data_IF_486054283328
#
_entry.id   IF_486054283328
#
_cell.length_a   1.000
_cell.length_b   1.000
_cell.length_c   1.000
_cell.angle_alpha   90.00
_cell.angle_beta   90.00
_cell.angle_gamma   90.00
#
_symmetry.space_group_name_H-M   'P 1'
#
loop_
_entity.id
_entity.type
_entity.pdbx_description
1 polymer ?
#
# COMPACT_ATOMS: atom_id res chain seq x y z
N UNK A 1 9.00 -24.38 -7.56
CA UNK A 1 9.21 -25.36 -6.67
C UNK A 1 10.51 -25.32 -5.93
N UNK A 2 11.70 -25.11 -6.73
CA UNK A 2 12.82 -24.96 -5.33
C UNK A 2 13.12 -24.04 -4.37
N UNK A 3 12.91 -22.42 -4.90
CA UNK A 3 12.50 -21.78 -4.07
C UNK A 3 11.71 -21.85 -2.83
N UNK A 4 10.17 -22.33 -2.79
CA UNK A 4 9.48 -22.81 -1.66
C UNK A 4 9.99 -24.30 -0.88
N UNK A 5 11.04 -24.88 -1.83
CA UNK A 5 11.88 -26.08 -0.46
C UNK A 5 12.85 -25.62 -0.18
N UNK A 6 13.50 -24.89 -0.51
CA UNK A 6 14.94 -23.51 0.46
C UNK A 6 13.71 -23.05 1.41
N UNK A 7 12.61 -22.34 1.38
CA UNK A 7 11.91 -21.96 2.50
C UNK A 7 11.26 -22.77 3.60
N UNK A 8 10.86 -23.90 2.96
CA UNK A 8 10.76 -24.64 4.01
C UNK A 8 11.80 -25.53 4.66
N UNK A 9 13.07 -25.54 4.13
CA UNK A 9 14.16 -25.71 4.61
C UNK A 9 14.84 -24.87 5.47
N UNK A 10 14.22 -23.56 5.73
CA UNK A 10 14.75 -22.43 7.09
C UNK A 10 13.84 -22.70 7.89
N UNK A 11 12.85 -23.03 7.95
CA UNK A 11 11.46 -23.21 8.71
C UNK A 11 11.58 -23.88 10.40
N UNK A 12 12.75 -24.52 10.06
CA UNK A 12 13.05 -25.18 11.60
C UNK A 12 14.55 -24.96 11.23
N UNK A 13 15.12 -24.56 11.67
CA UNK A 13 16.50 -24.16 12.28
C UNK A 13 17.55 -24.74 13.40
N UNK A 14 18.39 -25.31 12.98
CA UNK A 14 18.92 -26.19 14.00
C UNK A 14 18.79 -27.22 14.38
N UNK A 15 17.32 -27.90 14.16
CA UNK A 15 17.10 -28.94 14.40
C UNK A 15 17.78 -30.00 13.70
N UNK A 16 18.13 -31.45 14.60
CA UNK A 16 18.54 -32.58 13.79
C UNK A 16 17.37 -32.98 13.32
N UNK A 17 17.30 -33.69 12.14
CA UNK A 17 16.18 -34.74 11.72
C UNK A 17 16.84 -35.35 10.52
N UNK A 18 16.98 -36.88 10.22
CA UNK A 18 17.12 -37.95 8.94
C UNK A 18 16.05 -37.10 8.20
N UNK A 19 16.77 -36.75 7.29
CA UNK A 19 16.53 -36.53 5.75
C UNK A 19 15.13 -37.82 5.34
N UNK A 20 13.64 -37.15 4.26
CA UNK A 20 13.21 -38.81 3.91
C UNK A 20 13.59 -38.80 2.86
N UNK A 21 13.34 -39.82 2.25
CA UNK A 21 13.94 -40.47 0.77
C UNK A 21 12.45 -40.35 0.07
N UNK A 22 11.63 -39.80 0.58
CA UNK A 22 10.60 -39.38 -0.41
C UNK A 22 10.44 -37.81 -0.29
N UNK A 23 10.11 -37.01 -1.67
CA UNK A 23 10.06 -35.68 -1.85
C UNK A 23 8.76 -34.69 -0.59
N UNK A 24 8.94 -34.18 -0.41
CA UNK A 24 8.10 -33.21 0.52
C UNK A 24 7.03 -32.61 -0.19
N UNK A 25 6.85 -32.39 -1.19
CA UNK A 25 5.49 -32.77 -2.13
C UNK A 25 5.86 -33.18 -3.54
N UNK A 26 4.81 -34.43 -3.68
CA UNK A 26 4.98 -35.20 -5.06
C UNK A 26 3.69 -34.03 -5.55
N UNK A 27 4.25 -33.94 -6.80
CA UNK A 27 3.03 -32.61 -7.52
C UNK A 27 2.35 -34.26 -8.58
N UNK A 28 1.29 -34.02 -9.31
CA UNK A 28 0.87 -34.94 -10.30
C UNK A 28 1.19 -34.88 -11.42
N UNK A 29 1.08 -33.24 -11.88
CA UNK A 29 1.56 -32.89 -12.80
C UNK A 29 2.81 -31.84 -12.81
N UNK A 30 3.17 -31.51 -14.04
CA UNK A 30 4.90 -30.75 -13.88
C UNK A 30 4.63 -28.68 -13.52
N UNK A 31 3.14 -28.56 -13.46
CA UNK A 31 2.97 -26.96 -12.99
C UNK A 31 2.09 -26.82 -11.35
N UNK A 32 2.88 -26.86 -10.57
CA UNK A 32 2.63 -26.66 -9.38
C UNK A 32 2.09 -25.39 -9.28
N UNK A 33 1.02 -24.81 -8.26
CA UNK A 33 0.74 -23.42 -7.75
C UNK A 33 1.17 -24.10 -6.56
N UNK A 34 1.51 -23.14 -5.49
CA UNK A 34 1.63 -22.95 -4.52
C UNK A 34 1.76 -21.69 -3.66
N UNK A 35 0.21 -21.57 -2.57
CA UNK A 35 0.55 -20.32 -1.62
C UNK A 35 0.76 -20.53 -0.84
N UNK A 36 1.82 -19.75 0.17
CA UNK A 36 2.82 -19.42 1.03
C UNK A 36 2.25 -18.17 1.62
N UNK A 37 2.09 -18.38 3.21
CA UNK A 37 1.72 -17.35 4.30
C UNK A 37 2.72 -17.69 5.35
N UNK A 38 4.04 -16.67 5.80
CA UNK A 38 4.76 -16.91 7.53
C UNK A 38 4.06 -17.80 8.77
N UNK A 39 2.92 -17.78 8.68
CA UNK A 39 1.87 -17.63 9.55
C UNK A 39 1.05 -19.19 9.74
N UNK A 40 0.39 -19.32 8.20
CA UNK A 40 -0.87 -19.69 8.26
C UNK A 40 -0.56 -20.93 6.93
N UNK A 41 -1.63 -21.68 6.92
CA UNK A 41 -1.75 -23.36 6.21
C UNK A 41 -1.51 -22.67 4.90
N UNK A 42 -0.31 -23.40 4.33
CA UNK A 42 0.49 -23.53 3.08
C UNK A 42 -0.59 -24.46 2.09
N UNK A 43 -1.17 -24.26 0.64
CA UNK A 43 -1.94 -24.79 -0.12
C UNK A 43 -1.63 -25.05 -1.42
N UNK A 44 -1.71 -26.02 -1.76
CA UNK A 44 -0.54 -27.14 -2.72
C UNK A 44 -2.14 -27.38 -4.17
N UNK A 45 -1.85 -26.55 -5.35
CA UNK A 45 -2.72 -26.62 -6.49
C UNK A 45 -1.61 -27.45 -7.06
N UNK A 46 -2.31 -28.12 -8.14
CA UNK A 46 -1.96 -28.56 -9.58
C UNK A 46 -2.82 -28.23 -10.68
N UNK A 47 -2.12 -27.94 -12.04
CA UNK A 47 -3.29 -27.90 -12.92
C UNK A 47 -2.36 -28.81 -14.44
N UNK A 48 -3.26 -29.03 -15.49
CA UNK A 48 -2.49 -29.66 -16.50
C UNK A 48 -1.69 -29.13 -17.44
N UNK A 49 -1.88 -27.67 -17.65
CA UNK A 49 -1.32 -26.58 -18.91
C UNK A 49 -0.57 -25.42 -18.13
N UNK A 50 0.70 -25.43 -18.81
CA UNK A 50 1.26 -23.74 -18.40
C UNK A 50 0.10 -22.79 -18.80
N UNK A 51 -0.37 -22.88 -19.63
CA UNK A 51 -1.33 -21.41 -19.96
C UNK A 51 -2.41 -22.00 -18.50
N UNK A 52 -3.17 -23.20 -18.19
CA UNK A 52 -3.97 -23.15 -16.73
C UNK A 52 -2.65 -22.35 -15.62
N UNK A 53 -1.72 -22.42 -15.45
CA UNK A 53 -0.79 -22.31 -14.78
C UNK A 53 -0.26 -21.09 -14.29
N UNK A 54 -0.35 -20.11 -15.74
CA UNK A 54 -0.14 -18.36 -16.07
C UNK A 54 -1.38 -18.39 -15.59
N UNK A 55 -2.15 -18.61 -16.23
CA UNK A 55 -4.18 -17.82 -15.46
C UNK A 55 -3.55 -17.83 -14.31
N UNK A 56 -4.16 -19.11 -13.41
CA UNK A 56 -4.14 -19.24 -12.45
C UNK A 56 -3.13 -18.65 -11.10
N UNK A 57 -1.68 -18.63 -11.97
CA UNK A 57 -0.87 -17.84 -11.12
C UNK A 57 -1.22 -16.21 -11.24
N UNK A 58 -1.84 -15.75 -12.37
CA UNK A 58 -2.68 -14.10 -12.62
C UNK A 58 -3.51 -14.10 -10.82
N UNK A 59 -4.48 -14.80 -11.36
CA UNK A 59 -5.93 -14.40 -10.58
C UNK A 59 -5.73 -14.87 -8.84
N UNK A 60 -4.52 -15.85 -8.96
CA UNK A 60 -4.36 -16.04 -7.40
C UNK A 60 -3.03 -14.60 -6.64
N UNK A 61 -2.74 -13.93 -7.51
CA UNK A 61 -1.73 -12.59 -7.39
C UNK A 61 -2.97 -11.70 -7.31
N UNK A 62 -4.22 -11.84 -8.00
CA UNK A 62 -4.99 -10.81 -8.21
C UNK A 62 -5.62 -10.84 -6.71
N UNK A 63 -5.65 -12.24 -6.23
CA UNK A 63 -6.68 -12.01 -4.81
C UNK A 63 -5.88 -12.03 -3.59
N UNK A 64 -4.59 -12.06 -3.65
CA UNK A 64 -3.38 -12.17 -2.48
C UNK A 64 -3.18 -10.19 -2.44
N UNK A 65 -3.29 -9.45 -3.63
CA UNK A 65 -3.57 -8.56 -3.91
C UNK A 65 -4.54 -7.79 -3.28
N UNK A 66 -6.08 -7.60 -3.65
CA UNK A 66 -6.96 -7.44 -3.39
C UNK A 66 -7.06 -7.70 -1.48
N UNK A 67 -6.49 -9.23 -0.87
CA UNK A 67 -7.04 -9.26 0.52
C UNK A 67 -5.74 -8.59 1.18
N UNK A 68 -4.77 -8.02 1.28
CA UNK A 68 -3.97 -7.75 1.23
C UNK A 68 -4.22 -5.94 1.24
N UNK A 69 -5.15 -5.06 -0.02
CA UNK A 69 -5.68 -4.22 0.44
C UNK A 69 -6.94 -4.16 1.76
N UNK A 70 -6.72 -4.30 2.58
CA UNK A 70 -7.54 -4.78 4.09
C UNK A 70 -8.15 -3.29 4.49
N UNK A 71 -7.06 -2.55 4.52
CA UNK A 71 -7.19 -1.06 5.39
C UNK A 71 -8.36 -0.24 4.27
N UNK A 72 -9.17 0.31 4.59
CA UNK A 72 -9.97 1.81 4.04
C UNK A 72 -9.36 2.85 4.02
N UNK A 73 -9.15 3.49 2.87
CA UNK A 73 -8.81 5.04 3.17
C UNK A 73 -9.54 5.77 3.30
N UNK A 74 -10.91 4.94 3.46
CA UNK A 74 -12.23 6.32 3.35
C UNK A 74 -12.53 6.66 4.68
N UNK A 75 -11.66 5.91 5.67
CA UNK A 75 -11.74 5.90 7.65
C UNK A 75 -10.95 7.26 7.71
N UNK A 76 -11.12 8.79 7.63
CA UNK A 76 -10.14 9.72 8.33
C UNK A 76 -9.49 9.47 9.61
N UNK A 77 -10.27 8.55 10.57
CA UNK A 77 -9.20 9.01 11.85
C UNK A 77 -9.18 7.23 12.04
N UNK A 78 -10.19 6.70 12.09
CA UNK A 78 -9.65 5.15 12.18
C UNK A 78 -8.60 4.83 11.80
N UNK A 79 -8.60 4.73 10.16
CA UNK A 79 -7.43 4.37 9.59
C UNK A 79 -5.81 4.89 9.92
N UNK A 80 -5.75 6.28 10.16
CA UNK A 80 -4.69 6.29 10.76
C UNK A 80 -4.31 6.25 11.84
N UNK A 81 -5.46 6.13 12.83
CA UNK A 81 -5.20 6.02 14.72
C UNK A 81 -4.29 4.64 14.35
N UNK A 82 -5.07 3.52 13.46
CA UNK A 82 -4.73 1.95 13.89
C UNK A 82 -3.06 1.75 13.31
N UNK A 83 -2.91 2.64 11.98
CA UNK A 83 -1.54 2.55 11.28
C UNK A 83 -0.37 2.96 12.31
N UNK A 84 -0.80 4.16 12.65
CA UNK A 84 0.26 4.51 13.61
C UNK A 84 0.18 3.72 14.93
N UNK A 85 -0.57 3.52 15.50
CA UNK A 85 -0.50 2.66 16.76
C UNK A 85 0.22 1.65 16.33
N UNK A 86 0.20 0.76 15.51
CA UNK A 86 0.66 -0.46 14.93
C UNK A 86 2.40 -0.51 15.05
N UNK A 87 2.73 1.07 13.99
CA UNK A 87 3.85 1.70 13.46
C UNK A 87 4.81 1.90 15.06
N UNK A 88 3.93 2.83 16.24
CA UNK A 88 4.89 3.07 17.47
C UNK A 88 5.36 1.90 17.87
N UNK A 89 4.13 0.77 18.21
CA UNK A 89 4.32 -0.51 19.20
C UNK A 89 5.37 -0.98 18.44
N UNK A 90 5.60 -1.20 17.05
CA UNK A 90 7.18 -1.95 16.48
C UNK A 90 8.21 -0.57 17.05
N UNK A 91 7.96 0.26 16.85
CA UNK A 91 9.31 1.39 16.79
C UNK A 91 9.59 1.07 18.27
N UNK A 92 8.51 1.25 19.23
CA UNK A 92 8.98 1.25 21.01
C UNK A 92 10.08 -0.51 20.98
N UNK A 93 9.72 -1.34 19.71
CA UNK A 93 10.42 -2.86 20.06
C UNK A 93 11.52 -2.57 19.49
N UNK A 94 12.26 -1.27 18.61
CA UNK A 94 13.41 -1.26 17.61
C UNK A 94 13.44 -1.52 16.66
N UNK A 95 11.74 -1.72 16.02
CA UNK A 95 12.08 -2.53 14.80
C UNK A 95 11.12 -0.96 14.12
N UNK A 96 12.40 -0.18 13.05
CA UNK A 96 11.83 0.79 12.43
C UNK A 96 11.56 0.69 11.32
N UNK A 97 10.94 1.56 10.14
CA UNK A 97 10.34 0.72 8.47
C UNK A 97 9.34 0.32 8.31
N UNK A 98 9.76 0.21 6.92
CA UNK A 98 8.00 -0.54 6.23
C UNK A 98 7.97 -1.90 6.56
N UNK A 99 6.72 -2.32 6.54
CA UNK A 99 6.47 -3.87 7.12
C UNK A 99 5.61 -4.79 6.22
N UNK A 100 6.40 -6.17 5.22
CA UNK A 100 5.52 -6.84 4.81
C UNK A 100 4.32 -6.80 5.52
N UNK A 101 4.15 -7.32 6.48
CA UNK A 101 2.80 -8.28 7.33
C UNK A 101 1.59 -6.92 7.71
N UNK A 102 2.33 -5.21 7.04
CA UNK A 102 1.06 -4.73 7.24
C UNK A 102 0.11 -4.93 6.10
N UNK A 103 -0.29 -5.65 5.78
CA UNK A 103 -1.38 -6.26 4.73
C UNK A 103 -1.97 -6.74 5.54
N UNK A 104 -3.27 -6.80 4.66
CA UNK A 104 -4.49 -7.17 5.20
C UNK A 104 -6.18 -6.58 6.08
N UNK A 105 -6.50 -7.13 6.68
CA UNK A 105 -7.74 -6.73 7.42
C UNK A 105 -7.35 -5.83 9.31
N UNK A 106 -7.57 -4.93 9.75
CA UNK A 106 -6.81 -4.97 11.40
C UNK A 106 -6.38 -5.78 12.19
N UNK A 107 -7.25 -6.38 12.16
CA UNK A 107 -7.47 -7.84 13.27
C UNK A 107 -6.41 -8.76 12.58
N UNK A 108 -6.29 -9.13 11.18
CA UNK A 108 -5.06 -9.92 10.08
C UNK A 108 -3.88 -9.22 10.82
N UNK A 109 -3.76 -7.78 10.77
CA UNK A 109 -2.49 -6.90 10.82
C UNK A 109 -1.85 -7.31 12.24
N UNK A 110 -2.59 -7.00 13.32
CA UNK A 110 -2.32 -7.56 14.67
C UNK A 110 -1.88 -8.82 15.09
N UNK A 111 -2.59 -9.85 14.26
CA UNK A 111 -2.14 -11.10 14.60
C UNK A 111 -1.22 -11.37 13.70
N UNK A 112 -0.35 -11.10 12.84
CA UNK A 112 0.79 -10.94 12.04
C UNK A 112 1.58 -9.98 13.57
N UNK A 113 1.10 -8.94 13.78
CA UNK A 113 2.00 -8.57 14.94
C UNK A 113 2.48 -9.72 16.35
N UNK A 114 1.23 -9.97 16.60
CA UNK A 114 1.46 -11.32 17.46
C UNK A 114 2.62 -12.43 17.26
N UNK A 115 1.83 -12.90 16.15
CA UNK A 115 3.07 -13.91 15.53
C UNK A 115 4.37 -13.44 15.44
N UNK A 116 4.81 -12.26 15.31
CA UNK A 116 6.31 -11.73 14.66
C UNK A 116 6.62 -11.89 16.08
N UNK A 117 6.22 -11.73 16.63
CA UNK A 117 6.43 -11.58 18.07
C UNK A 117 6.97 -12.99 18.74
N UNK A 118 5.81 -13.92 18.78
CA UNK A 118 5.67 -15.70 19.35
C UNK A 118 6.48 -16.54 18.54
N UNK A 119 6.41 -16.42 17.33
CA UNK A 119 6.71 -17.85 16.24
C UNK A 119 7.93 -18.14 17.02
N UNK A 120 9.00 -17.19 16.81
CA UNK A 120 10.17 -17.91 17.37
C UNK A 120 10.17 -18.47 18.12
N UNK A 121 9.82 -17.93 19.69
CA UNK A 121 9.81 -18.67 21.13
C UNK A 121 9.39 -20.13 20.98
N UNK A 122 8.00 -19.93 20.24
CA UNK A 122 7.25 -21.55 19.92
C UNK A 122 8.02 -22.03 19.59
N UNK A 123 8.63 -21.58 18.38
CA UNK A 123 9.03 -22.46 17.45
C UNK A 123 10.58 -23.35 18.27
N UNK A 124 11.11 -22.34 19.07
CA UNK A 124 12.58 -23.18 19.88
C UNK A 124 11.91 -24.07 20.97
N UNK A 125 10.41 -23.78 21.54
CA UNK A 125 9.95 -24.44 22.42
C UNK A 125 9.23 -26.52 22.39
N UNK A 126 9.17 -25.94 20.62
CA UNK A 126 7.86 -26.68 20.56
C UNK A 126 8.97 -27.70 19.67
N UNK A 127 9.60 -27.15 18.27
CA UNK A 127 10.72 -27.56 17.25
C UNK A 127 11.36 -28.95 18.03
N UNK A 128 12.33 -29.04 19.13
CA UNK A 128 12.64 -30.50 19.90
C UNK A 128 11.86 -31.24 19.65
N UNK A 129 10.52 -31.45 20.12
CA UNK A 129 9.92 -31.67 20.68
C UNK A 129 8.69 -32.96 19.47
N UNK A 130 9.06 -32.37 18.21
CA UNK A 130 8.46 -32.52 17.04
C UNK A 130 9.29 -34.12 16.75
N UNK A 131 8.64 -35.19 16.37
CA UNK A 131 9.01 -36.37 16.17
C UNK A 131 8.66 -36.94 15.02
N UNK A 132 9.28 -37.78 14.08
CA UNK A 132 9.50 -38.13 13.11
C UNK A 132 10.70 -37.74 11.81
N UNK A 133 10.82 -37.63 10.93
CA UNK A 133 11.89 -37.44 9.85
C UNK A 133 11.86 -35.82 9.73
N UNK A 134 13.11 -35.46 9.19
CA UNK A 134 12.50 -33.84 8.80
C UNK A 134 11.07 -33.36 8.59
N UNK A 135 11.15 -33.66 7.60
CA UNK A 135 10.12 -33.24 6.71
C UNK A 135 8.55 -33.61 7.22
N UNK A 136 8.05 -34.58 8.29
CA UNK A 136 7.32 -34.58 8.89
C UNK A 136 7.45 -33.73 10.35
N UNK A 137 8.71 -33.46 10.50
CA UNK A 137 8.73 -32.19 11.72
C UNK A 137 8.05 -30.46 11.07
N UNK A 138 8.45 -30.19 10.10
CA UNK A 138 8.31 -29.16 9.27
C UNK A 138 6.68 -29.41 8.20
N UNK A 139 6.40 -30.05 8.37
CA UNK A 139 4.59 -30.46 8.24
C UNK A 139 4.43 -30.18 9.54
N UNK A 140 4.31 -30.94 10.53
CA UNK A 140 3.79 -30.63 12.34
C UNK A 140 3.76 -29.60 12.15
N UNK A 141 4.99 -28.77 12.01
CA UNK A 141 5.53 -27.37 12.43
C UNK A 141 4.31 -26.27 11.46
N UNK A 142 4.47 -26.37 10.57
CA UNK A 142 3.33 -25.84 9.81
C UNK A 142 1.92 -25.63 10.14
N UNK A 143 1.47 -26.85 10.41
CA UNK A 143 0.26 -27.09 11.06
C UNK A 143 -0.16 -26.71 12.57
N UNK A 144 1.01 -26.55 13.26
CA UNK A 144 0.93 -25.76 14.75
C UNK A 144 0.79 -24.65 14.88
N UNK A 145 1.87 -23.82 13.77
CA UNK A 145 1.81 -22.59 13.36
C UNK A 145 0.82 -22.14 12.53
N UNK A 146 -0.20 -23.00 11.54
CA UNK A 146 -1.49 -22.19 11.50
C UNK A 146 -2.87 -22.41 12.67
N UNK A 147 -2.44 -23.57 13.76
CA UNK A 147 -3.34 -23.75 14.68
C UNK A 147 -2.99 -21.89 15.77
N UNK A 148 -2.11 -21.66 15.52
CA UNK A 148 -1.76 -20.65 16.55
C UNK A 148 -2.36 -19.57 15.93
N UNK A 149 -2.19 -19.07 14.49
CA UNK A 149 -2.59 -18.41 13.90
C UNK A 149 -3.91 -17.73 14.15
N UNK A 150 -4.50 -18.77 13.93
CA UNK A 150 -6.05 -19.28 13.91
C UNK A 150 -6.59 -18.78 15.25
N UNK A 151 -5.73 -19.33 16.55
CA UNK A 151 -6.39 -18.37 17.79
C UNK A 151 -6.13 -17.59 18.18
N UNK A 152 -4.51 -16.69 17.34
CA UNK A 152 -4.31 -15.62 17.88
C UNK A 152 -5.12 -15.00 16.92
N UNK A 153 -5.63 -14.97 15.51
CA UNK A 153 -6.97 -14.21 15.04
C UNK A 153 -8.27 -14.03 15.73
N UNK A 154 -8.42 -15.11 16.24
CA UNK A 154 -9.96 -15.52 16.69
C UNK A 154 -9.67 -14.16 18.17
N UNK A 155 -8.68 -14.17 18.78
CA UNK A 155 -8.81 -12.79 19.67
C UNK A 155 -8.51 -11.73 19.09
N UNK A 156 -7.69 -11.40 18.58
CA UNK A 156 -7.57 -9.99 17.89
C UNK A 156 -8.53 -9.50 17.06
N UNK A 157 -9.73 -10.40 16.67
CA UNK A 157 -10.71 -10.46 16.15
C UNK A 157 -11.99 -9.50 17.22
N UNK A 158 -11.63 -10.29 18.50
CA UNK A 158 -12.67 -9.89 19.18
C UNK A 158 -12.06 -8.37 19.80
N UNK A 159 -10.59 -8.73 20.62
CA UNK A 159 -10.57 -7.49 21.27
C UNK A 159 -10.21 -6.40 20.01
N UNK A 160 -10.34 -6.58 19.14
CA UNK A 160 -10.31 -5.29 17.79
C UNK A 160 -11.53 -4.54 18.04
N UNK A 161 -12.74 -5.09 17.65
CA UNK A 161 -13.99 -5.04 17.65
C UNK A 161 -14.39 -4.48 19.27
N UNK A 162 -14.32 -4.87 20.48
CA UNK A 162 -14.04 -4.45 21.31
C UNK A 162 -13.35 -2.52 21.86
N UNK A 163 -12.59 -2.72 20.84
CA UNK A 163 -11.56 -1.39 20.96
C UNK A 163 -12.56 -0.82 20.16
N UNK A 164 -12.47 -0.97 18.79
CA UNK A 164 -13.68 -0.18 18.42
C UNK A 164 -14.94 0.78 18.79
N UNK A 165 -15.16 -0.40 19.39
CA UNK A 165 -16.45 0.24 19.94
C UNK A 165 -16.79 0.64 21.32
N UNK A 166 -15.72 0.70 22.32
CA UNK A 166 -15.19 1.46 23.17
C UNK A 166 -15.04 3.22 22.69
N UNK A 167 -13.88 3.21 21.56
CA UNK A 167 -13.82 4.20 20.81
C UNK A 167 -14.88 4.83 20.69
N UNK A 168 -16.10 4.35 19.55
CA UNK A 168 -16.97 4.99 19.23
C UNK A 168 -18.00 6.09 20.19
N UNK A 169 -18.13 4.77 21.00
CA UNK A 169 -18.68 5.39 22.21
C UNK A 169 -17.74 7.01 22.76
N UNK A 170 -16.62 6.90 22.78
CA UNK A 170 -16.14 8.50 23.26
C UNK A 170 -15.83 9.19 21.87
N UNK A 171 -16.41 9.31 20.81
CA UNK A 171 -15.83 9.36 19.83
C UNK A 171 -16.77 11.41 20.02
N UNK A 172 -18.12 11.06 20.37
CA UNK A 172 -18.85 11.80 20.54
C UNK A 172 -18.15 13.18 21.50
N UNK A 173 -18.26 12.89 22.53
CA UNK A 173 -17.63 13.53 23.77
C UNK A 173 -16.37 13.86 23.59
N UNK A 174 -15.24 13.26 22.94
CA UNK A 174 -13.92 14.17 22.67
C UNK A 174 -14.49 15.09 20.94
N UNK A 175 -15.91 14.99 20.27
CA UNK A 175 -15.25 16.00 19.23
C UNK A 175 -16.12 17.32 19.43
N UNK A 176 -16.91 16.92 20.82
CA UNK A 176 -17.83 18.50 21.46
C UNK A 176 -16.64 19.05 22.06
N UNK A 177 -15.74 18.76 22.57
CA UNK A 177 -14.64 19.23 23.61
C UNK A 177 -13.61 19.62 22.17
N UNK A 178 -13.05 18.89 21.58
CA UNK A 178 -11.72 19.26 20.84
C UNK A 178 -13.01 20.28 20.15
N UNK A 179 -14.10 20.43 19.21
CA UNK A 179 -14.66 22.24 19.04
C UNK A 179 -14.37 22.83 19.83
N UNK A 180 -14.75 22.84 20.95
CA UNK A 180 -14.72 24.02 21.98
C UNK A 180 -13.49 24.35 22.30
N UNK A 181 -12.52 23.89 22.65
CA UNK A 181 -11.04 24.00 22.55
C UNK A 181 -9.97 23.90 21.82
N UNK A 182 -10.47 24.29 20.82
CA UNK A 182 -9.75 23.92 19.38
C UNK A 182 -7.99 24.63 19.67
N UNK A 183 -8.61 26.00 19.91
CA UNK A 183 -7.72 26.92 19.61
C UNK A 183 -7.10 27.05 20.60
N UNK A 184 -6.97 26.79 22.15
CA UNK A 184 -6.32 26.08 23.35
C UNK A 184 -5.37 24.97 23.03
N UNK A 185 -6.16 23.87 22.27
CA UNK A 185 -5.42 22.80 21.74
C UNK A 185 -4.45 23.36 20.93
N UNK A 186 -4.50 23.81 19.95
CA UNK A 186 -3.49 24.45 18.86
C UNK A 186 -2.57 24.89 19.74
N UNK A 187 -2.67 26.28 20.54
CA UNK A 187 -1.84 26.82 21.15
C UNK A 187 -0.94 25.72 21.89
N UNK A 188 -1.58 24.84 22.24
CA UNK A 188 -0.65 23.80 23.74
C UNK A 188 0.11 23.20 22.64
N UNK A 189 -0.46 22.78 21.49
CA UNK A 189 0.49 22.05 20.47
C UNK A 189 1.47 22.75 20.08
N UNK A 190 1.56 24.00 19.71
CA UNK A 190 2.55 24.89 18.56
C UNK A 190 3.33 25.38 20.01
N UNK A 191 2.97 25.83 21.59
CA UNK A 191 3.98 25.76 22.37
C UNK A 191 5.07 24.37 22.50
N UNK A 192 4.34 23.10 22.48
CA UNK A 192 5.69 22.35 22.84
C UNK A 192 6.01 21.71 21.39
N UNK A 193 5.46 22.20 20.18
CA UNK A 193 6.50 21.94 19.54
C UNK A 193 7.45 22.92 18.80
N UNK A 194 7.28 24.09 19.44
CA UNK A 194 8.47 24.85 19.27
C UNK A 194 9.36 24.53 20.49
N UNK A 195 9.12 23.74 21.66
CA UNK A 195 10.11 23.40 22.55
C UNK A 195 10.58 22.21 22.17
N UNK A 196 10.50 21.21 21.42
CA UNK A 196 10.74 19.90 20.60
C UNK A 196 11.55 20.36 19.65
N UNK A 197 11.01 20.93 18.78
CA UNK A 197 11.71 21.83 17.85
C UNK A 197 13.56 22.60 17.98
N UNK A 198 13.17 23.14 19.25
CA UNK A 198 14.87 23.67 19.63
C UNK A 198 15.70 22.55 20.11
N UNK A 199 15.01 21.72 20.52
CA UNK A 199 16.21 20.30 20.30
C UNK A 199 16.57 19.60 19.13
N UNK A 200 15.26 19.39 19.01
CA UNK A 200 15.54 18.31 17.18
C UNK A 200 15.78 18.97 15.74
N UNK A 201 16.16 20.08 15.99
CA UNK A 201 16.05 20.73 14.84
C UNK A 201 17.38 20.56 14.18
N UNK A 202 18.63 21.46 15.09
CA UNK A 202 20.15 21.15 15.09
C UNK A 202 20.13 19.86 14.74
N UNK A 203 20.07 18.75 14.87
CA UNK A 203 20.19 17.50 14.98
C UNK A 203 19.47 16.71 13.74
N UNK A 204 18.51 17.11 13.50
CA UNK A 204 17.82 16.65 12.06
C UNK A 204 18.44 17.18 11.04
N UNK A 205 18.96 18.83 11.03
CA UNK A 205 19.46 19.44 10.08
C UNK A 205 20.30 18.51 9.46
N UNK A 206 21.67 18.46 10.32
CA UNK A 206 22.91 17.76 10.04
C UNK A 206 22.68 16.50 9.45
N UNK A 207 21.92 15.35 10.19
CA UNK A 207 21.12 14.34 9.46
C UNK A 207 20.60 14.40 8.10
N UNK A 208 19.67 15.33 7.81
CA UNK A 208 19.17 15.47 6.34
C UNK A 208 20.63 15.65 5.53
N UNK A 209 21.04 16.81 5.80
CA UNK A 209 22.02 17.19 4.76
C UNK A 209 23.22 16.53 4.74
N UNK A 210 23.41 15.50 5.47
CA UNK A 210 24.61 14.74 5.77
C UNK A 210 24.32 13.51 4.89
N UNK A 211 23.16 12.44 5.35
CA UNK A 211 22.57 10.93 4.92
C UNK A 211 21.41 11.17 4.53
N UNK A 212 20.62 12.28 4.19
CA UNK A 212 19.38 12.02 3.72
C UNK A 212 19.30 12.82 2.28
N UNK A 213 19.33 14.36 2.18
CA UNK A 213 19.21 14.89 1.23
C UNK A 213 20.61 14.60 -0.47
N UNK A 214 21.60 14.18 0.04
CA UNK A 214 21.82 13.49 -0.99
C UNK A 214 21.54 12.62 -1.81
N UNK A 215 20.56 11.31 -1.77
CA UNK A 215 19.83 10.43 -2.10
C UNK A 215 18.28 10.14 -2.64
N UNK A 216 17.95 11.80 -2.08
CA UNK A 216 16.08 11.96 -2.52
C UNK A 216 15.86 11.17 -3.90
N UNK A 217 16.86 12.25 -4.93
CA UNK A 217 16.99 12.27 -5.77
C UNK A 217 16.55 10.66 -6.70
N UNK A 218 18.09 10.05 -6.06
CA UNK A 218 18.07 8.19 -6.78
C UNK A 218 16.81 7.46 -6.04
N UNK A 219 16.80 7.87 -4.85
CA UNK A 219 15.35 7.39 -4.08
C UNK A 219 14.17 7.39 -5.13
N UNK A 220 13.54 8.63 -5.17
CA UNK A 220 13.09 9.31 -6.47
C UNK A 220 12.94 8.21 -7.79
N UNK A 221 14.16 8.54 -8.48
CA UNK A 221 14.48 8.28 -9.88
C UNK A 221 14.25 6.71 -9.86
N UNK A 222 14.21 5.60 -8.68
CA UNK A 222 14.23 4.14 -8.56
C UNK A 222 12.95 3.98 -8.32
N UNK A 223 12.07 4.52 -7.70
CA UNK A 223 10.55 4.55 -7.88
C UNK A 223 9.64 4.71 -8.90
N UNK A 224 10.39 6.34 -9.74
CA UNK A 224 9.42 6.95 -10.57
C UNK A 224 9.47 6.04 -12.09
N UNK A 225 10.74 5.24 -12.31
CA UNK A 225 10.70 4.71 -13.39
C UNK A 225 10.02 3.56 -14.01
N UNK A 226 9.91 2.14 -12.71
CA UNK A 226 8.81 1.33 -13.01
C UNK A 226 7.22 1.60 -12.93
N UNK A 227 7.32 2.63 -12.08
CA UNK A 227 5.47 2.94 -11.54
C UNK A 227 5.27 3.32 -13.07
N UNK A 228 6.09 4.65 -13.61
CA UNK A 228 5.57 5.39 -14.92
C UNK A 228 5.41 4.28 -15.86
N UNK A 229 6.29 3.31 -15.78
CA UNK A 229 5.95 2.42 -17.18
C UNK A 229 4.79 1.57 -16.75
N UNK A 230 4.71 1.09 -15.77
CA UNK A 230 3.32 0.54 -15.34
C UNK A 230 1.96 1.62 -15.59
N UNK A 231 2.04 2.70 -15.53
CA UNK A 231 0.66 3.90 -15.28
C UNK A 231 0.81 3.99 -16.59
N UNK A 232 1.96 4.21 -17.96
CA UNK A 232 1.92 4.33 -19.49
C UNK A 232 1.16 2.61 -20.17
N UNK A 233 1.74 1.70 -19.28
CA UNK A 233 1.13 0.43 -20.05
C UNK A 233 -0.22 0.11 -19.89
N UNK A 234 -0.96 0.89 -18.32
CA UNK A 234 -1.92 0.93 -18.08
C UNK A 234 -3.22 1.37 -18.91
N UNK A 235 -2.40 2.71 -19.81
CA UNK A 235 -3.19 3.88 -20.65
C UNK A 235 -3.39 2.79 -21.97
N UNK A 236 -2.19 2.41 -22.01
CA UNK A 236 -2.21 1.69 -23.72
C UNK A 236 -3.14 0.21 -23.61
N UNK A 237 -3.23 -0.47 -22.52
CA UNK A 237 -4.23 -1.51 -22.70
C UNK A 237 -5.82 -1.12 -22.59
N UNK A 238 -6.18 0.46 -21.68
CA UNK A 238 -7.35 1.08 -21.83
C UNK A 238 -7.05 1.40 -23.02
N UNK A 239 -6.18 1.78 -23.62
CA UNK A 239 -6.73 2.28 -25.23
C UNK A 239 -6.79 1.12 -26.16
N UNK A 240 -6.24 0.21 -26.12
CA UNK A 240 -6.56 -0.99 -27.08
C UNK A 240 -7.97 -1.31 -26.84
N UNK A 241 -8.12 -1.88 -25.72
CA UNK A 241 -9.69 -2.09 -25.73
C UNK A 241 -10.92 -1.37 -26.47
N UNK A 242 -10.54 -0.21 -25.98
CA UNK A 242 -11.60 1.18 -26.43
C UNK A 242 -11.37 0.83 -28.58
N UNK A 243 -9.94 0.63 -28.67
CA UNK A 243 -9.98 0.60 -30.49
C UNK A 243 -10.78 -0.55 -31.13
N UNK A 244 -10.74 -1.65 -30.01
CA UNK A 244 -11.39 -2.95 -29.77
C UNK A 244 -12.78 -2.67 -29.98
N UNK A 245 -13.57 -1.90 -28.96
CA UNK A 245 -14.85 -1.99 -29.26
C UNK A 245 -15.22 -0.77 -30.07
N UNK A 246 -14.40 0.38 -30.66
CA UNK A 246 -14.47 0.97 -31.92
C UNK A 246 -14.99 -0.03 -33.07
N UNK A 247 -13.64 -0.85 -33.13
CA UNK A 247 -13.77 -2.10 -34.78
C UNK A 247 -14.69 -2.64 -34.69
N UNK A 248 -15.79 -3.28 -33.76
CA UNK A 248 -16.32 -3.82 -32.79
C UNK A 248 -17.96 -3.19 -33.25
N UNK A 249 -18.11 -2.15 -33.05
CA UNK A 249 -18.93 -0.93 -33.49
C UNK A 249 -19.35 -1.23 -35.28
N UNK A 250 -18.46 -0.87 -35.49
CA UNK A 250 -18.11 -0.46 -37.03
C UNK A 250 -18.65 -2.28 -37.70
N UNK A 251 -18.46 -3.41 -37.14
CA UNK A 251 -18.61 -4.59 -38.31
C UNK A 251 -20.15 -5.62 -37.75
N UNK A 252 -21.40 -4.50 -37.15
CA UNK A 252 -22.81 -4.92 -37.60
C UNK A 252 -23.41 -5.71 -36.14
N UNK A 253 -22.62 -4.85 -35.29
CA UNK A 253 -23.22 -5.66 -34.07
C UNK A 253 -24.26 -5.66 -33.54
N UNK A 254 -24.91 -5.05 -33.83
CA UNK A 254 -26.56 -3.85 -33.12
C UNK A 254 -26.17 -4.02 -31.87
N UNK A 255 -27.34 -3.14 -30.90
CA UNK A 255 -26.96 -2.76 -29.73
C UNK A 255 -26.65 -3.73 -28.57
N UNK A 256 -27.25 -4.88 -28.77
CA UNK A 256 -26.93 -6.52 -28.15
C UNK A 256 -25.34 -6.56 -27.98
N UNK A 257 -24.55 -6.89 -28.55
CA UNK A 257 -23.34 -6.70 -28.80
C UNK A 257 -22.27 -5.83 -28.11
N UNK A 258 -22.90 -4.79 -28.21
CA UNK A 258 -22.54 -3.07 -27.62
C UNK A 258 -22.40 -3.20 -25.98
N UNK A 259 -23.48 -4.25 -25.78
CA UNK A 259 -23.67 -4.18 -24.15
C UNK A 259 -23.15 -5.21 -23.71
N UNK A 260 -22.49 -6.19 -24.33
CA UNK A 260 -22.00 -7.51 -24.02
C UNK A 260 -20.45 -6.94 -24.31
N UNK A 261 -19.75 -5.84 -25.34
CA UNK A 261 -18.69 -5.30 -25.12
C UNK A 261 -18.38 -4.57 -24.00
N UNK A 262 -19.37 -3.83 -23.75
CA UNK A 262 -19.42 -2.71 -22.54
C UNK A 262 -19.22 -3.16 -21.19
N UNK A 263 -20.04 -4.50 -20.80
CA UNK A 263 -19.73 -5.57 -19.46
C UNK A 263 -18.35 -5.67 -19.91
N UNK A 264 -17.86 -6.60 -20.61
CA UNK A 264 -16.70 -6.89 -20.90
C UNK A 264 -15.51 -5.59 -20.57
N UNK A 265 -15.84 -4.37 -20.48
CA UNK A 265 -15.19 -3.49 -20.50
C UNK A 265 -14.97 -2.74 -18.75
N UNK A 266 -15.93 -2.85 -18.32
CA UNK A 266 -16.45 -2.78 -17.24
C UNK A 266 -15.68 -3.71 -16.26
N UNK A 267 -15.10 -4.47 -16.76
CA UNK A 267 -14.58 -5.45 -15.65
C UNK A 267 -12.50 -5.61 -16.26
N UNK A 268 -12.32 -4.34 -17.42
CA UNK A 268 -10.79 -4.08 -17.49
C UNK A 268 -9.98 -4.12 -16.53
N UNK A 269 -10.11 -3.68 -15.24
CA UNK A 269 -9.22 -2.93 -13.84
C UNK A 269 -9.34 -4.59 -13.17
N UNK A 270 -10.37 -5.64 -13.27
CA UNK A 270 -10.32 -6.81 -12.53
C UNK A 270 -10.23 -7.86 -13.45
N UNK A 271 -9.22 -7.81 -14.50
CA UNK A 271 -9.17 -8.60 -15.70
C UNK A 271 -7.98 -9.64 -15.32
N UNK A 272 -7.98 -10.87 -14.97
CA UNK A 272 -6.58 -10.83 -14.31
C UNK A 272 -5.34 -10.98 -14.96
N UNK A 273 -5.41 -11.33 -16.68
CA UNK A 273 -4.27 -11.61 -17.60
C UNK A 273 -4.21 -10.33 -18.32
N UNK A 274 -5.16 -9.20 -18.43
CA UNK A 274 -4.89 -7.90 -18.83
C UNK A 274 -4.40 -7.10 -18.36
N UNK A 275 -4.65 -7.18 -16.82
CA UNK A 275 -3.71 -6.12 -16.05
C UNK A 275 -2.35 -6.40 -15.83
N UNK A 276 -2.27 -7.68 -16.16
CA UNK A 276 -0.92 -8.63 -15.69
C UNK A 276 0.37 -7.91 -16.15
N UNK A 277 0.76 -7.46 -17.60
CA UNK A 277 1.70 -7.00 -17.69
C UNK A 277 1.57 -5.13 -17.15
N UNK A 278 0.92 -4.71 -16.91
CA UNK A 278 1.09 -3.23 -16.71
C UNK A 278 1.54 -3.50 -14.63
N UNK A 279 0.95 -4.61 -14.08
CA UNK A 279 1.73 -4.89 -12.86
C UNK A 279 2.76 -5.53 -12.89
N UNK A 280 3.43 -6.17 -13.82
CA UNK A 280 4.81 -6.66 -14.21
C UNK A 280 5.96 -5.42 -14.12
N UNK A 281 5.54 -4.23 -14.86
CA UNK A 281 6.42 -3.37 -14.99
C UNK A 281 7.04 -2.84 -13.43
N UNK A 282 6.47 -3.02 -12.34
CA UNK A 282 6.72 -2.78 -11.05
C UNK A 282 7.39 -3.36 -10.26
N UNK A 283 6.80 -4.84 -10.64
CA UNK A 283 7.97 -6.30 -9.96
C UNK A 283 9.30 -5.77 -10.35
N UNK A 284 9.72 -4.81 -11.32
CA UNK A 284 11.08 -4.74 -11.66
C UNK A 284 11.42 -3.82 -10.43
N UNK A 285 11.08 -2.87 -9.65
CA UNK A 285 11.24 -2.10 -8.94
C UNK A 285 12.19 -2.44 -7.70
N UNK A 286 13.14 -2.52 -8.21
CA UNK A 286 14.33 -2.16 -7.15
C UNK A 286 15.31 -1.35 -6.01
N UNK A 287 15.17 -1.76 -4.96
CA UNK A 287 15.52 -0.75 -3.74
C UNK A 287 17.07 -0.99 -3.18
N UNK A 288 17.37 -1.83 -4.20
CA UNK A 288 19.15 -2.63 -3.82
C UNK A 288 20.07 -1.42 -3.40
N UNK A 289 20.62 -1.19 -2.66
CA UNK A 289 21.51 -0.67 -1.67
C UNK A 289 21.12 0.76 -1.18
N UNK A 290 20.00 1.11 -1.34
CA UNK A 290 18.75 2.35 -0.29
C UNK A 290 18.14 0.86 0.68
N UNK A 291 18.23 -0.04 0.61
CA UNK A 291 18.03 -1.00 2.14
C UNK A 291 19.19 -1.18 2.96
N UNK A 292 20.43 -1.08 2.79
CA UNK A 292 21.60 -1.31 3.83
C UNK A 292 21.68 0.26 4.31
N UNK A 293 21.27 1.45 3.59
CA UNK A 293 21.38 2.82 4.54
C UNK A 293 20.59 3.47 5.27
N UNK A 294 19.09 2.66 4.61
CA UNK A 294 17.49 3.34 5.29
C UNK A 294 16.90 2.38 6.07
N UNK A 295 17.51 0.95 6.24
CA UNK A 295 16.93 -0.38 6.25
C UNK A 295 15.79 -0.93 6.20
N UNK A 296 14.95 -0.72 4.92
CA UNK A 296 14.10 -1.06 4.03
C UNK A 296 13.97 -2.59 4.02
N UNK A 297 13.05 -3.03 4.18
CA UNK A 297 13.09 -4.60 4.37
C UNK A 297 12.60 -4.79 2.75
N UNK A 298 12.36 -4.44 1.70
CA UNK A 298 11.74 -4.73 0.25
C UNK A 298 11.21 -3.76 -0.84
N UNK A 299 10.80 -3.89 -1.64
CA UNK A 299 10.43 -3.02 -2.41
C UNK A 299 8.71 -3.52 -1.78
N UNK A 300 8.35 -4.68 -1.45
CA UNK A 300 7.02 -5.34 -1.96
C UNK A 300 5.77 -4.38 -1.30
N UNK A 301 5.85 -4.00 -0.39
CA UNK A 301 4.84 -2.80 0.22
C UNK A 301 4.53 -1.52 -1.05
N UNK A 302 5.79 -0.95 -1.78
CA UNK A 302 5.47 -0.04 -2.30
C UNK A 302 4.61 -0.91 -4.04
N UNK A 303 5.41 -2.17 -4.40
CA UNK A 303 5.23 -2.47 -5.48
C UNK A 303 3.13 -2.79 -5.52
N UNK A 304 3.18 -3.57 -3.84
CA UNK A 304 1.61 -3.42 -3.46
C UNK A 304 0.76 -1.99 -3.63
N UNK A 305 1.41 -1.50 -3.21
CA UNK A 305 0.07 -0.33 -3.22
C UNK A 305 0.44 0.66 -4.82
N UNK A 306 1.30 0.44 -5.72
CA UNK A 306 1.28 1.24 -6.63
C UNK A 306 0.62 0.55 -7.65
N UNK A 307 1.01 -1.26 -7.73
CA UNK A 307 -0.27 -1.96 -8.17
C UNK A 307 -1.73 -1.95 -8.07
N UNK A 308 -2.56 -1.90 -6.73
CA UNK A 308 -3.97 -1.03 -6.14
C UNK A 308 -4.07 0.21 -6.90
N UNK A 309 -3.08 1.16 -7.03
CA UNK A 309 -3.28 2.53 -7.81
C UNK A 309 -3.27 2.53 -9.04
N UNK A 310 -2.84 1.44 -10.05
CA UNK A 310 -2.93 1.16 -11.11
C UNK A 310 -4.32 0.82 -11.31
N UNK A 311 -4.91 -0.14 -10.88
CA UNK A 311 -6.50 -0.67 -10.64
C UNK A 311 -7.37 0.02 -10.86
N UNK A 312 -7.06 0.84 -9.85
CA UNK A 312 -7.71 1.88 -9.19
C UNK A 312 -7.86 3.17 -10.70
N UNK A 313 -7.25 3.30 -11.02
CA UNK A 313 -7.04 4.15 -12.62
C UNK A 313 -7.76 3.63 -13.30
N UNK A 314 -7.46 2.38 -13.38
CA UNK A 314 -8.23 1.78 -14.88
C UNK A 314 -9.69 1.64 -14.64
N UNK A 315 -10.17 0.97 -13.37
CA UNK A 315 -11.48 1.12 -13.20
C UNK A 315 -12.27 3.13 -13.14
N UNK A 316 -11.40 3.74 -12.40
CA UNK A 316 -12.08 5.07 -12.97
C UNK A 316 -12.20 5.59 -14.39
N UNK A 317 -11.21 4.70 -14.92
CA UNK A 317 -11.19 5.46 -16.62
C UNK A 317 -12.05 4.65 -17.44
N UNK A 318 -12.36 3.25 -16.83
CA UNK A 318 -13.51 2.52 -17.68
C UNK A 318 -14.88 3.53 -17.11
N UNK A 319 -15.19 3.49 -15.88
CA UNK A 319 -16.19 4.02 -15.59
C UNK A 319 -16.17 5.59 -15.90
N UNK A 320 -15.42 6.28 -15.94
CA UNK A 320 -15.54 8.03 -16.66
C UNK A 320 -15.66 7.41 -18.18
N UNK A 321 -15.43 6.78 -18.83
CA UNK A 321 -15.61 6.38 -20.06
C UNK A 321 -17.51 5.95 -20.48
N UNK A 322 -17.67 5.23 -19.58
CA UNK A 322 -18.76 4.41 -19.53
C UNK A 322 -20.33 5.91 -19.46
N UNK A 323 -19.45 6.73 -18.70
CA UNK A 323 -20.43 7.77 -18.13
C UNK A 323 -20.78 8.49 -19.42
N UNK A 324 -19.13 8.84 -20.25
CA UNK A 324 -19.58 10.17 -21.06
C UNK A 324 -20.45 9.61 -22.66
N UNK A 325 -20.10 8.56 -22.49
CA UNK A 325 -20.61 7.64 -23.51
C UNK A 325 -21.75 7.53 -23.70
N UNK A 326 -22.37 7.15 -22.33
CA UNK A 326 -23.91 7.10 -21.97
C UNK A 326 -24.59 7.93 -22.32
N UNK A 327 -23.71 9.49 -22.01
CA UNK A 327 -24.40 11.07 -22.15
C UNK A 327 -23.99 11.53 -23.54
N UNK A 328 -23.50 10.70 -24.09
CA UNK A 328 -23.60 11.17 -25.57
C UNK A 328 -24.47 11.09 -26.37
N UNK A 329 -24.91 9.48 -25.96
CA UNK A 329 -25.96 8.55 -26.38
C UNK A 329 -27.40 9.22 -26.21
N UNK A 330 -27.19 9.72 -24.99
CA UNK A 330 -28.78 10.17 -24.96
C UNK A 330 -28.66 11.60 -25.79
N UNK A 331 -27.55 12.19 -26.22
CA UNK A 331 -28.17 13.89 -26.71
C UNK A 331 -27.70 13.73 -28.08
N UNK A 332 -26.82 12.82 -28.82
CA UNK A 332 -26.33 12.83 -29.79
C UNK A 332 -27.32 11.72 -31.03
N UNK A 333 -28.25 10.53 -29.95
CA UNK A 333 -28.78 9.54 -31.08
C UNK A 333 -27.36 8.54 -30.96
N UNK A 334 -27.90 7.65 -31.99
CA UNK A 334 -26.75 6.80 -32.34
C UNK A 334 -26.15 7.03 -33.72
N UNK A 335 -26.22 7.91 -34.52
CA UNK A 335 -25.44 8.71 -35.49
C UNK A 335 -23.69 8.91 -35.23
N UNK A 336 -23.17 8.26 -36.27
CA UNK A 336 -21.84 7.46 -35.88
C UNK A 336 -21.07 7.05 -34.81
N UNK A 337 -21.47 6.01 -34.46
CA UNK A 337 -21.32 5.34 -32.88
C UNK A 337 -19.55 5.65 -32.86
N UNK A 338 -18.92 5.29 -33.88
CA UNK A 338 -17.34 5.34 -34.12
C UNK A 338 -16.84 6.61 -33.49
N UNK A 339 -16.96 7.63 -34.44
CA UNK A 339 -16.76 9.03 -33.87
C UNK A 339 -16.88 9.57 -32.62
N UNK A 340 -18.29 8.64 -31.63
CA UNK A 340 -18.61 9.09 -30.36
C UNK A 340 -17.68 8.16 -29.46
N UNK A 341 -17.13 7.08 -29.84
CA UNK A 341 -16.54 6.13 -28.87
C UNK A 341 -15.19 6.96 -29.04
N UNK A 342 -14.71 7.19 -30.47
CA UNK A 342 -13.08 7.77 -30.44
C UNK A 342 -12.99 9.44 -29.44
N UNK A 343 -14.43 10.10 -29.56
CA UNK A 343 -14.51 11.36 -28.73
C UNK A 343 -14.05 11.02 -27.46
N UNK A 344 -15.27 10.01 -26.99
CA UNK A 344 -14.89 10.32 -25.31
C UNK A 344 -13.24 9.23 -25.18
N UNK A 345 -13.24 8.44 -26.14
CA UNK A 345 -11.42 7.99 -26.16
C UNK A 345 -10.75 9.27 -25.01
N UNK A 346 -10.80 10.04 -26.49
CA UNK A 346 -9.57 10.90 -26.30
C UNK A 346 -10.07 11.76 -24.99
N UNK A 347 -11.48 12.28 -24.56
CA UNK A 347 -11.47 13.26 -23.73
C UNK A 347 -11.04 12.41 -22.27
N UNK A 348 -11.24 10.63 -22.41
CA UNK A 348 -10.70 9.75 -21.22
C UNK A 348 -9.23 9.88 -21.06
N UNK A 349 -8.47 9.95 -22.04
CA UNK A 349 -7.00 9.98 -21.94
C UNK A 349 -6.88 11.18 -21.37
N UNK A 350 -7.10 12.02 -22.08
CA UNK A 350 -6.74 13.52 -21.24
C UNK A 350 -6.59 13.80 -19.11
N UNK A 351 -7.91 13.33 -19.33
CA UNK A 351 -8.22 12.68 -17.88
C UNK A 351 -7.79 11.79 -16.87
N UNK A 352 -7.19 10.92 -17.81
CA UNK A 352 -6.20 10.21 -17.12
C UNK A 352 -4.94 10.23 -16.87
N UNK A 353 -4.13 11.30 -17.93
CA UNK A 353 -2.43 11.64 -17.98
C UNK A 353 -3.00 12.36 -17.00
N UNK A 354 -3.53 13.53 -16.79
CA UNK A 354 -3.32 14.58 -16.06
C UNK A 354 -3.66 13.32 -13.81
N UNK A 355 -4.87 12.16 -13.87
CA UNK A 355 -5.27 12.21 -12.66
C UNK A 355 -3.66 10.79 -12.53
N UNK A 356 -3.42 10.47 -13.44
CA UNK A 356 -2.23 9.44 -13.19
C UNK A 356 -0.84 10.16 -12.60
N UNK A 357 -0.69 11.56 -13.75
CA UNK A 357 0.22 12.26 -12.90
C UNK A 357 -0.02 13.24 -11.22
N UNK A 358 -1.28 12.88 -11.06
CA UNK A 358 -1.40 13.47 -9.60
C UNK A 358 -1.19 12.68 -8.78
N UNK A 359 -1.65 11.13 -9.02
CA UNK A 359 -1.80 9.91 -8.28
C UNK A 359 -0.05 9.77 -8.11
N UNK A 360 0.19 10.13 -8.98
CA UNK A 360 2.23 9.43 -8.64
C UNK A 360 3.15 10.19 -8.21
N UNK A 361 2.53 11.53 -8.20
CA UNK A 361 3.38 12.61 -7.24
C UNK A 361 3.03 12.06 -5.85
N UNK A 362 1.56 12.12 -5.81
CA UNK A 362 1.14 11.64 -4.33
C UNK A 362 1.97 10.27 -3.68
N UNK A 363 1.83 9.28 -4.60
CA UNK A 363 2.56 8.18 -4.00
C UNK A 363 4.22 8.09 -4.16
N UNK A 364 4.84 9.45 -4.92
CA UNK A 364 6.24 9.22 -5.23
C UNK A 364 7.06 10.06 -3.87
N UNK A 365 6.14 11.02 -2.89
CA UNK A 365 5.80 11.72 -1.92
C UNK A 365 5.64 10.88 -0.43
N UNK A 366 4.87 9.99 -0.64
CA UNK A 366 4.55 9.15 0.49
C UNK A 366 5.28 7.57 0.60
N UNK A 367 5.47 7.16 -0.30
CA UNK A 367 7.30 6.67 -0.60
C UNK A 367 8.68 6.79 -0.01
N UNK A 368 8.85 7.98 -0.52
CA UNK A 368 10.01 8.62 -0.15
C UNK A 368 9.90 9.40 1.41
N UNK A 369 8.74 9.11 2.15
CA UNK A 369 8.51 9.54 3.46
C UNK A 369 8.54 8.37 4.08
N UNK A 370 7.84 7.35 3.77
CA UNK A 370 7.77 6.03 4.49
C UNK A 370 9.26 5.13 4.21
N UNK A 371 10.38 5.93 3.47
CA UNK A 371 11.52 5.31 3.48
C UNK A 371 12.26 5.99 4.57
N UNK A 372 12.31 7.24 4.58
CA UNK A 372 13.40 8.69 5.03
C UNK A 372 13.34 8.81 6.54
N UNK A 373 11.72 8.82 6.50
CA UNK A 373 10.96 9.14 8.21
C UNK A 373 11.72 8.03 9.12
N UNK A 374 11.39 6.53 8.83
CA UNK A 374 11.65 5.97 10.07
C UNK A 374 13.09 5.86 9.91
N UNK A 375 14.02 6.01 9.97
CA UNK A 375 15.77 6.32 9.27
C UNK A 375 16.06 7.16 9.84
N UNK A 376 15.38 8.47 9.75
CA UNK A 376 15.63 9.91 11.21
C UNK A 376 15.24 9.32 12.01
N UNK A 377 13.84 9.02 12.15
CA UNK A 377 13.73 8.83 13.73
C UNK A 377 14.40 7.33 14.68
N UNK A 378 15.29 6.44 14.08
CA UNK A 378 15.92 5.73 14.29
C UNK A 378 17.63 5.75 14.67
N UNK A 379 18.03 7.29 13.78
CA UNK A 379 19.34 8.11 14.09
C UNK A 379 19.03 9.15 15.03
N UNK A 380 17.71 9.56 15.18
CA UNK A 380 17.83 10.61 16.43
C UNK A 380 17.62 10.24 17.61
N UNK A 381 16.60 8.71 17.58
CA UNK A 381 15.61 8.21 18.88
C UNK A 381 16.78 7.78 19.69
N UNK A 382 18.29 7.94 19.91
CA UNK A 382 19.30 7.37 21.31
C UNK A 382 19.63 8.98 21.60
N UNK A 383 19.63 9.87 21.08
CA UNK A 383 19.63 11.38 21.33
C UNK A 383 18.19 12.68 22.25
N UNK A 384 17.41 11.56 21.54
CA UNK A 384 16.41 12.66 21.49
C UNK A 384 15.30 12.03 22.22
N UNK A 385 14.64 10.71 22.74
CA UNK A 385 13.89 10.03 23.61
C UNK A 385 14.45 10.00 24.46
N UNK A 386 14.65 10.36 25.34
CA UNK A 386 15.27 10.18 26.69
C UNK A 386 15.04 11.70 27.30
N UNK A 387 14.67 12.82 26.38
CA UNK A 387 14.77 14.02 26.59
C UNK A 387 13.10 13.92 26.50
N UNK A 388 12.48 13.55 25.59
CA UNK A 388 11.05 13.55 25.00
C UNK A 388 10.21 13.63 26.67
N UNK A 389 10.09 12.89 27.51
CA UNK A 389 9.21 12.92 28.65
C UNK A 389 8.86 14.01 29.66
N UNK A 390 10.20 14.74 29.85
CA UNK A 390 10.10 16.18 30.82
C UNK A 390 9.01 17.11 29.81
N UNK A 391 8.55 16.82 28.10
CA UNK A 391 7.41 17.61 27.17
C UNK A 391 6.66 17.56 28.03
N UNK A 392 6.15 16.02 28.97
CA UNK A 392 4.46 15.84 29.25
C UNK A 392 4.35 16.85 30.14
N UNK A 393 5.12 17.39 30.91
CA UNK A 393 4.56 18.26 32.04
C UNK A 393 3.89 20.08 31.30
N UNK A 394 4.53 19.73 30.09
CA UNK A 394 3.74 21.16 29.25
C UNK A 394 2.62 20.54 28.38
N UNK A 395 2.11 19.68 29.09
CA UNK A 395 0.73 19.26 28.13
C UNK A 395 -0.30 19.58 29.40
N UNK A 396 -1.18 20.63 28.89
CA UNK A 396 -2.74 19.95 30.24
C UNK A 396 -3.26 18.67 30.36
N UNK A 397 -3.20 18.00 31.87
CA UNK A 397 -4.04 16.87 31.74
C UNK A 397 -5.56 16.66 30.64
N UNK A 398 -6.15 17.94 30.52
CA UNK A 398 -7.40 17.46 29.70
C UNK A 398 -6.84 17.62 28.59
N UNK A 399 -6.31 17.79 27.84
CA UNK A 399 -5.67 17.80 26.42
C UNK A 399 -4.71 16.48 26.39
N UNK A 400 -4.35 15.79 27.17
CA UNK A 400 -3.72 14.73 27.13
C UNK A 400 -4.34 13.39 26.39
N UNK A 401 -5.48 13.62 25.95
CA UNK A 401 -6.06 12.55 24.97
C UNK A 401 -6.21 12.98 23.39
N UNK A 402 -5.55 14.70 22.89
CA UNK A 402 -5.24 15.01 21.83
C UNK A 402 -4.00 15.24 21.29
N UNK A 403 -2.86 15.98 22.29
CA UNK A 403 -1.51 15.96 22.25
C UNK A 403 -1.37 14.63 22.94
N UNK A 404 -0.12 14.01 22.48
CA UNK A 404 1.01 13.31 22.57
C UNK A 404 2.32 13.93 22.07
N UNK A 405 3.45 14.09 23.04
CA UNK A 405 4.76 13.87 22.99
C UNK A 405 5.59 13.47 21.57
N UNK A 406 5.23 12.35 21.37
CA UNK A 406 5.90 10.99 20.67
C UNK A 406 5.47 11.90 19.30
N UNK A 407 3.96 11.70 19.52
CA UNK A 407 3.50 12.41 18.38
C UNK A 407 3.59 13.84 17.69
N UNK A 408 4.43 14.42 18.56
CA UNK A 408 4.48 16.12 18.18
C UNK A 408 5.92 15.88 17.38
N UNK A 409 6.89 15.16 17.67
CA UNK A 409 8.36 15.10 17.60
C UNK A 409 8.37 14.18 16.35
N UNK A 410 7.46 13.40 15.84
CA UNK A 410 7.66 12.77 14.33
C UNK A 410 6.99 13.64 13.76
N UNK A 411 5.99 14.54 14.23
CA UNK A 411 5.47 15.91 12.91
C UNK A 411 6.92 17.13 12.93
N UNK A 412 7.88 16.94 13.51
CA UNK A 412 8.41 18.02 13.71
C UNK A 412 9.71 17.16 13.10
N UNK A 413 10.31 16.24 13.27
CA UNK A 413 11.10 15.19 11.79
C UNK A 413 10.39 15.68 10.90
N UNK A 414 9.00 15.23 10.64
CA UNK A 414 8.66 15.41 9.15
C UNK A 414 8.41 16.60 8.67
N UNK A 415 8.63 17.55 9.66
CA UNK A 415 8.39 18.67 8.83
C UNK A 415 10.00 19.24 8.32
N UNK A 416 11.09 19.07 9.52
CA UNK A 416 12.43 18.98 8.76
C UNK A 416 12.65 18.36 7.05
N UNK A 417 11.93 17.31 6.66
CA UNK A 417 12.35 16.91 5.36
C UNK A 417 11.17 16.86 4.47
N UNK A 418 10.02 17.63 5.00
CA UNK A 418 9.08 17.24 4.11
C UNK A 418 9.01 18.63 3.00
N UNK A 419 9.96 19.86 2.82
CA UNK A 419 10.58 20.40 2.07
C UNK A 419 11.32 19.85 0.85
N UNK A 420 12.57 19.37 1.34
CA UNK A 420 13.24 18.67 0.27
C UNK A 420 12.64 17.46 -0.32
N UNK A 421 11.58 16.86 0.00
CA UNK A 421 11.27 16.19 -0.68
C UNK A 421 9.68 16.29 -1.76
N UNK A 422 9.01 17.46 -1.18
CA UNK A 422 8.79 18.15 -2.12
C UNK A 422 8.95 19.13 -3.06
N UNK A 423 10.45 19.40 -2.89
CA UNK A 423 10.87 19.96 -3.97
C UNK A 423 11.48 19.36 -4.92
N UNK A 424 11.86 17.75 -4.36
CA UNK A 424 12.55 17.08 -5.33
C UNK A 424 11.59 16.41 -6.62
N UNK A 425 10.12 16.29 -6.27
CA UNK A 425 8.92 15.73 -6.60
C UNK A 425 8.69 16.89 -7.78
N UNK A 426 8.65 18.12 -7.31
CA UNK A 426 8.10 19.29 -8.02
C UNK A 426 9.56 19.58 -9.10
N UNK A 427 10.28 19.40 -8.80
CA UNK A 427 12.05 19.41 -10.06
C UNK A 427 11.54 18.33 -11.14
N UNK A 428 11.20 17.52 -10.75
CA UNK A 428 10.95 16.17 -11.68
C UNK A 428 9.52 15.98 -12.33
N UNK A 429 8.99 16.47 -11.87
CA UNK A 429 7.75 17.39 -12.72
C UNK A 429 7.84 18.18 -13.52
N UNK A 430 8.52 19.60 -13.25
CA UNK A 430 9.33 20.57 -14.16
C UNK A 430 9.49 19.94 -15.12
N UNK A 431 10.71 19.20 -15.09
CA UNK A 431 11.44 18.58 -15.64
C UNK A 431 10.83 17.39 -16.91
N UNK A 432 9.33 17.10 -16.64
CA UNK A 432 8.31 15.87 -17.15
C UNK A 432 9.14 14.84 -16.92
N UNK A 433 9.99 14.77 -16.43
CA UNK A 433 10.65 13.24 -16.32
C UNK A 433 9.39 12.40 -15.85
N UNK A 434 9.20 11.22 -16.89
CA UNK A 434 8.21 9.86 -16.87
C UNK A 434 6.66 10.56 -16.80
N UNK A 435 6.49 11.77 -17.52
CA UNK A 435 5.36 11.99 -18.12
C UNK A 435 4.79 12.63 -17.15
N UNK A 436 5.52 13.34 -15.80
CA UNK A 436 5.07 14.21 -15.01
C UNK A 436 4.79 15.66 -15.43
N UNK A 437 3.39 15.87 -14.96
CA UNK A 437 3.15 17.44 -15.81
C UNK A 437 3.09 18.02 -14.44
N UNK A 438 2.87 19.58 -14.73
CA UNK A 438 3.08 20.55 -13.86
C UNK A 438 1.77 20.38 -13.10
N UNK A 439 1.63 21.07 -11.66
CA UNK A 439 -0.08 21.28 -11.10
C UNK A 439 -0.66 22.05 -11.95
N UNK A 440 0.17 23.47 -12.95
CA UNK A 440 -0.83 24.68 -13.43
C UNK A 440 -1.21 24.03 -14.82
N UNK A 441 -1.52 22.87 -15.35
CA UNK A 441 -2.17 22.24 -16.53
C UNK A 441 -3.28 22.26 -16.35
N UNK A 442 -4.64 23.44 -16.39
CA UNK A 442 -5.54 23.12 -16.04
C UNK A 442 -6.35 23.14 -17.25
N UNK A 443 -6.65 21.57 -17.65
CA UNK A 443 -7.70 21.05 -18.55
C UNK A 443 -9.12 22.23 -18.55
N UNK A 444 -9.07 23.42 -19.47
CA UNK A 444 -9.95 24.41 -19.45
C UNK A 444 -11.37 23.90 -20.00
N UNK A 445 -11.39 22.66 -20.23
CA UNK A 445 -12.80 22.12 -20.44
C UNK A 445 -13.77 21.51 -19.24
N UNK A 446 -13.50 21.89 -18.36
CA UNK A 446 -14.56 21.24 -17.25
C UNK A 446 -15.67 21.36 -16.87
N UNK A 447 -16.68 20.74 -17.27
CA UNK A 447 -17.76 20.60 -17.67
C UNK A 447 -18.26 21.38 -15.82
N UNK A 448 -19.47 22.44 -15.76
CA UNK A 448 -19.84 23.08 -14.77
C UNK A 448 -20.59 21.83 -13.56
N UNK A 449 -20.80 20.42 -14.08
CA UNK A 449 -21.74 19.57 -12.93
C UNK A 449 -20.15 19.25 -12.29
N UNK A 450 -19.13 19.00 -12.59
CA UNK A 450 -18.42 18.28 -11.41
C UNK A 450 -17.54 19.09 -10.53
N UNK A 451 -17.90 20.31 -10.07
CA UNK A 451 -17.94 21.49 -9.00
C UNK A 451 -18.23 21.16 -7.51
N UNK A 452 -19.00 19.85 -7.71
CA UNK A 452 -20.21 19.96 -6.33
C UNK A 452 -19.33 18.90 -5.75
N UNK A 453 -18.82 18.30 -6.63
CA UNK A 453 -17.78 16.89 -5.26
C UNK A 453 -16.06 17.40 -5.67
N UNK A 454 -15.68 18.06 -4.59
CA UNK A 454 -14.47 17.99 -4.20
C UNK A 454 -13.45 19.19 -3.48
N UNK A 455 -14.11 19.61 -2.44
CA UNK A 455 -13.72 20.49 -1.66
C UNK A 455 -13.39 19.43 -0.28
N UNK A 456 -12.38 18.49 -0.16
CA UNK A 456 -11.64 18.10 1.29
C UNK A 456 -10.15 18.08 1.07
N UNK A 457 -9.72 19.26 2.13
CA UNK A 457 -8.22 19.26 2.32
C UNK A 457 -8.30 18.01 2.90
N UNK A 458 -7.24 16.81 2.25
CA UNK A 458 -6.68 15.90 2.63
C UNK A 458 -5.30 16.40 3.79
N UNK A 459 -5.73 16.81 5.22
CA UNK A 459 -5.10 16.53 6.17
C UNK A 459 -4.64 15.09 6.38
N UNK A 460 -3.72 14.66 6.42
CA UNK A 460 -4.09 12.92 6.74
C UNK A 460 -3.18 12.17 5.90
N UNK A 461 -1.71 12.56 6.18
CA UNK A 461 -0.64 11.85 5.79
C UNK A 461 -0.37 10.91 6.44
N UNK A 462 -0.81 9.51 6.04
CA UNK A 462 -0.26 8.03 6.99
C UNK A 462 0.97 7.94 6.36
N UNK A 463 1.95 7.22 6.96
CA UNK A 463 2.97 7.15 7.07
C UNK A 463 2.99 5.63 7.47
#
# INVERSE_FOLDING_TARGET
>A
MEEYLELINTSLPGIKGKVGNHPFIKSVTQFPLILWHPYARHRYFCVMTEKEQKKWHAVLQDCVRHSNNGISEDLPVQTPAFTNAVRLYRQAKGRYGTWDMMCGQPPQILANLVMETLHSDLRDMIGPRLKGKMQQKQRNWMLISDAVYRQVLCHTNGRYKELVESCEVQRVPLDARLRTDMDQIVTSKEHVTNKIRALVSPKAEQLLQTSVQPYISSILDALMEPTSRGFSEVRDIFFKELVELSKNSLNGGGKEKLGDNMEKLSMLAFHPVKMQSCYDKVEELNLEGLQQRFDVHGPSVFVSRVQILMREQMDNSVYTFEQLFNQSLESQGQEDMCKTIQRCQDRVLKKYDYDSSTVRKKFFREALLQIIIPYMLKQLSPTCSPELPRFKELIFEDFSKFLLVENIYEEVVLQSVSKDIMMAVKEAAVQRRHNLYRDSIILSNSDPNLQAAGRNPVSGVVY
#
